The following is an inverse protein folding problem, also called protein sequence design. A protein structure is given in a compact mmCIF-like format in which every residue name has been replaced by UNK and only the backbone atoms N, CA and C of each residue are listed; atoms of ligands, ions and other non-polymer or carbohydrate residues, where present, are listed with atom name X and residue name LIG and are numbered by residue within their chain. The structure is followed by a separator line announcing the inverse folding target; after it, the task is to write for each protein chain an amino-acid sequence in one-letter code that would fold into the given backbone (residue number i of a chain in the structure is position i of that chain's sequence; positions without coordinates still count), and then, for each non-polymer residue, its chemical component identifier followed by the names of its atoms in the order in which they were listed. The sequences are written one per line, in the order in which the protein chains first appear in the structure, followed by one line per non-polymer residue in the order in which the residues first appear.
data_IF_099302359468
#
_entry.id   IF_099302359468
#
_cell.length_a   1.000
_cell.length_b   1.000
_cell.length_c   1.000
_cell.angle_alpha   90.00
_cell.angle_beta   90.00
_cell.angle_gamma   90.00
#
_symmetry.space_group_name_H-M   'P 1'
#
loop_
_entity.id
_entity.type
_entity.pdbx_description
1 polymer ?
#
# COMPACT_ATOMS: atom_id res chain seq x y z
N UNK A 1 7.94 -1.65 15.47
CA UNK A 1 8.29 -2.67 15.42
C UNK A 1 7.91 -4.43 15.96
N UNK A 2 6.79 -4.90 15.49
CA UNK A 2 6.17 -5.84 16.39
C UNK A 2 6.26 -7.39 16.16
N UNK A 3 7.02 -8.44 17.03
CA UNK A 3 7.26 -9.43 16.75
C UNK A 3 6.44 -10.57 17.90
N UNK A 4 6.83 -11.69 17.13
CA UNK A 4 6.61 -12.95 18.11
C UNK A 4 7.82 -14.07 17.70
N UNK A 5 8.19 -14.49 18.89
CA UNK A 5 9.33 -16.02 18.58
C UNK A 5 8.41 -16.91 19.01
N UNK A 6 8.12 -18.22 18.27
CA UNK A 6 7.67 -19.40 18.09
C UNK A 6 6.42 -19.42 18.92
N UNK A 7 5.56 -18.61 18.71
CA UNK A 7 3.95 -18.34 19.24
C UNK A 7 4.54 -17.77 20.66
N UNK A 8 5.47 -17.13 21.24
CA UNK A 8 5.54 -16.81 22.45
C UNK A 8 4.23 -15.21 22.62
N UNK A 9 4.80 -14.57 23.50
CA UNK A 9 4.67 -13.36 23.61
C UNK A 9 4.61 -12.40 22.59
N UNK A 10 3.56 -11.36 21.96
CA UNK A 10 4.53 -10.17 21.15
C UNK A 10 4.56 -8.81 22.58
N UNK A 11 6.22 -9.04 21.34
CA UNK A 11 6.56 -7.48 21.82
C UNK A 11 6.80 -6.58 20.24
N UNK A 12 6.70 -5.14 21.10
CA UNK A 12 6.72 -4.15 20.16
C UNK A 12 7.68 -3.24 20.88
N UNK A 13 9.16 -3.30 19.71
CA UNK A 13 9.80 -1.88 19.71
C UNK A 13 9.44 -0.34 18.90
N UNK A 14 9.21 0.45 19.69
CA UNK A 14 9.02 1.32 19.14
C UNK A 14 10.24 2.51 18.61
N UNK A 15 10.64 1.95 17.76
CA UNK A 15 11.99 2.31 16.64
C UNK A 15 11.68 4.12 16.74
N UNK A 16 10.63 4.59 16.63
CA UNK A 16 10.46 5.77 16.38
C UNK A 16 10.92 6.88 17.50
N UNK A 17 10.68 6.14 19.34
CA UNK A 17 11.16 6.28 20.13
C UNK A 17 12.38 6.25 20.85
N UNK A 18 13.42 5.78 19.78
CA UNK A 18 14.80 4.99 19.73
C UNK A 18 15.22 4.15 20.49
N UNK A 19 14.07 3.37 20.55
CA UNK A 19 14.16 1.75 20.90
C UNK A 19 14.89 1.29 19.72
N UNK A 20 15.64 0.19 20.56
CA UNK A 20 16.84 -0.73 19.67
C UNK A 20 16.01 -2.24 19.45
N UNK A 21 16.03 -2.56 18.47
CA UNK A 21 15.44 -4.05 18.18
C UNK A 21 16.37 -5.24 18.96
N UNK A 22 16.55 -6.17 19.92
CA UNK A 22 17.16 -7.06 20.59
C UNK A 22 18.17 -7.82 19.47
N UNK A 23 19.46 -7.49 19.38
CA UNK A 23 20.18 -8.02 18.67
C UNK A 23 19.89 -9.35 18.51
N UNK A 24 19.99 -10.17 18.85
CA UNK A 24 19.83 -11.80 18.45
C UNK A 24 18.09 -11.53 17.86
N UNK A 25 17.05 -11.02 18.07
CA UNK A 25 16.19 -10.92 16.91
C UNK A 25 17.04 -10.02 15.74
N UNK A 26 17.81 -9.42 15.23
CA UNK A 26 18.64 -8.76 13.80
C UNK A 26 18.94 -9.63 13.61
N UNK A 27 20.20 -10.38 14.52
CA UNK A 27 20.73 -12.04 14.09
C UNK A 27 19.81 -12.50 13.12
N UNK A 28 18.43 -13.25 13.79
CA UNK A 28 17.61 -13.93 13.53
C UNK A 28 16.91 -13.42 11.41
N UNK A 29 16.66 -12.26 11.32
CA UNK A 29 16.26 -11.84 10.36
C UNK A 29 17.10 -12.04 9.40
N UNK A 30 18.56 -12.36 9.31
CA UNK A 30 19.34 -11.95 8.49
C UNK A 30 19.73 -13.52 8.24
N UNK A 31 19.51 -14.36 9.65
CA UNK A 31 19.64 -16.38 9.02
C UNK A 31 18.84 -16.69 8.47
N UNK A 32 19.10 -17.32 7.22
CA UNK A 32 18.13 -18.07 6.55
C UNK A 32 18.41 -19.77 7.42
N UNK A 33 18.43 -19.97 8.26
CA UNK A 33 17.94 -21.25 8.93
C UNK A 33 16.59 -21.17 9.55
N UNK A 34 16.05 -19.51 9.82
CA UNK A 34 15.56 -18.89 10.76
C UNK A 34 13.90 -18.45 10.13
N UNK A 35 13.25 -19.58 10.17
CA UNK A 35 11.91 -18.96 9.35
C UNK A 35 11.04 -17.82 9.86
N UNK A 36 10.88 -16.68 8.67
CA UNK A 36 10.17 -15.65 9.58
C UNK A 36 9.01 -15.43 8.87
N UNK A 37 7.86 -15.13 9.30
CA UNK A 37 6.58 -15.26 8.92
C UNK A 37 5.72 -13.89 9.32
N UNK A 38 5.00 -13.55 8.35
CA UNK A 38 4.52 -12.41 8.00
C UNK A 38 3.37 -12.18 7.27
N UNK A 39 2.05 -11.96 7.58
CA UNK A 39 1.11 -11.45 6.71
C UNK A 39 1.10 -10.15 5.34
N UNK A 40 1.57 -10.73 4.47
CA UNK A 40 2.14 -9.92 2.94
C UNK A 40 3.99 -9.82 3.45
N UNK A 41 4.40 -10.83 3.80
CA UNK A 41 6.02 -10.80 3.98
C UNK A 41 6.75 -10.26 3.44
N UNK A 42 6.77 -10.12 2.04
CA UNK A 42 7.23 -9.11 1.11
C UNK A 42 7.31 -7.55 1.48
N UNK A 43 6.27 -6.85 2.24
CA UNK A 43 6.19 -5.83 3.04
C UNK A 43 7.48 -5.72 3.84
N UNK A 44 7.18 -6.47 4.80
CA UNK A 44 8.06 -6.74 6.26
C UNK A 44 9.61 -7.20 5.94
N UNK A 45 9.90 -7.57 4.67
CA UNK A 45 11.19 -8.11 4.32
C UNK A 45 11.92 -6.74 3.51
N UNK A 46 10.91 -6.08 3.00
CA UNK A 46 12.28 -4.73 2.17
C UNK A 46 11.65 -3.90 3.37
N UNK A 47 10.72 -3.29 4.08
CA UNK A 47 10.87 -2.41 5.31
C UNK A 47 12.44 -2.93 5.82
N UNK A 48 12.43 -4.36 6.69
CA UNK A 48 13.71 -4.32 7.61
C UNK A 48 15.12 -4.08 6.66
N UNK A 49 14.96 -5.05 5.49
CA UNK A 49 16.13 -4.38 4.81
C UNK A 49 16.61 -3.27 4.94
N UNK A 50 15.80 -2.16 4.87
CA UNK A 50 16.32 -0.48 4.87
C UNK A 50 17.01 -0.42 6.35
N UNK A 51 16.10 -0.60 7.58
CA UNK A 51 16.32 -0.65 8.35
C UNK A 51 17.97 -1.28 9.00
N UNK A 52 17.80 -2.00 7.99
CA UNK A 52 19.33 -3.09 8.36
C UNK A 52 20.39 -2.37 7.77
N UNK A 53 20.00 -1.04 6.81
CA UNK A 53 21.05 -0.38 6.36
C UNK A 53 21.62 -0.92 4.90
N UNK A 54 20.59 -2.12 4.03
CA UNK A 54 20.59 -2.42 2.95
C UNK A 54 20.67 -1.43 2.08
N UNK A 55 21.42 -0.96 0.84
CA UNK A 55 21.57 -0.34 0.11
C UNK A 55 20.26 -0.53 -0.96
N UNK A 56 20.14 0.38 -1.72
CA UNK A 56 18.79 0.40 -2.63
C UNK A 56 18.79 -0.99 -3.94
N UNK A 57 18.00 -1.81 -4.03
CA UNK A 57 17.88 -2.47 -4.88
C UNK A 57 18.40 -3.99 -4.45
N UNK A 58 19.10 -3.79 -2.77
CA UNK A 58 19.45 -4.92 -1.98
C UNK A 58 18.66 -5.42 -0.89
N UNK A 59 18.21 -6.22 -0.54
CA UNK A 59 16.94 -6.85 0.37
C UNK A 59 17.69 -8.23 1.00
N UNK A 60 17.05 -8.49 2.16
CA UNK A 60 17.31 -9.55 2.89
C UNK A 60 16.43 -10.94 1.95
N UNK A 61 17.08 -12.14 1.81
CA UNK A 61 17.03 -13.03 1.53
C UNK A 61 15.54 -14.02 1.55
N UNK A 62 14.67 -13.89 0.62
CA UNK A 62 13.82 -14.28 0.69
C UNK A 62 13.09 -15.83 1.21
N UNK A 63 14.33 -16.57 1.22
CA UNK A 63 14.11 -18.21 1.41
C UNK A 63 13.95 -19.01 2.67
N UNK A 64 13.46 -17.85 3.26
CA UNK A 64 13.18 -18.28 5.21
C UNK A 64 11.93 -17.65 5.31
N UNK A 65 11.53 -16.62 3.95
CA UNK A 65 10.37 -15.44 4.59
C UNK A 65 8.98 -16.86 3.59
N UNK A 66 8.23 -16.95 4.93
CA UNK A 66 6.87 -17.50 4.75
C UNK A 66 5.59 -16.54 4.80
N UNK A 67 5.29 -16.40 3.77
CA UNK A 67 3.90 -15.11 3.68
C UNK A 67 2.56 -16.16 4.15
N UNK A 68 2.05 -15.38 5.35
CA UNK A 68 0.95 -15.82 6.19
C UNK A 68 -0.17 -15.58 4.82
N UNK A 69 -0.05 -14.52 4.15
CA UNK A 69 -1.24 -14.60 3.13
C UNK A 69 -1.19 -15.21 1.77
N UNK A 70 0.35 -15.50 1.49
CA UNK A 70 0.41 -16.87 0.35
C UNK A 70 -0.52 -18.23 1.02
N UNK A 71 -0.22 -18.48 2.35
CA UNK A 71 -0.61 -19.72 2.93
C UNK A 71 -2.05 -19.47 2.84
N UNK A 72 -3.02 -18.51 3.32
CA UNK A 72 -4.23 -18.19 3.14
C UNK A 72 -4.85 -18.18 1.55
N UNK A 73 -4.02 -17.69 0.21
CA UNK A 73 -4.07 -18.04 -1.06
C UNK A 73 -4.26 -19.65 -1.13
N UNK A 74 -3.00 -20.74 -1.04
CA UNK A 74 -3.55 -21.28 -1.08
C UNK A 74 -4.45 -22.35 -0.73
N UNK A 75 -5.04 -22.10 0.94
CA UNK A 75 -6.46 -22.18 1.36
C UNK A 75 -7.41 -21.77 1.17
N UNK A 76 -7.58 -21.18 -0.05
CA UNK A 76 -9.24 -20.49 -0.46
C UNK A 76 -9.25 -19.52 0.13
N UNK A 77 -8.45 -18.95 1.51
CA UNK A 77 -9.36 -18.19 2.22
C UNK A 77 -8.94 -16.27 1.87
N UNK A 78 -9.75 -15.35 2.26
CA UNK A 78 -9.44 -14.03 1.99
C UNK A 78 -7.70 -13.43 1.62
N UNK A 79 -7.50 -12.97 1.01
CA UNK A 79 -6.29 -12.24 1.04
C UNK A 79 -5.58 -10.52 2.22
N UNK A 80 -6.24 -11.05 3.00
CA UNK A 80 -6.51 -9.78 4.11
C UNK A 80 -6.53 -10.26 5.27
N UNK A 81 -5.27 -9.90 6.39
CA UNK A 81 -5.77 -10.31 7.61
C UNK A 81 -6.99 -10.46 8.50
N UNK A 82 -7.80 -9.48 8.30
CA UNK A 82 -8.94 -9.49 8.89
C UNK A 82 -10.14 -9.99 8.22
N UNK A 83 -9.89 -9.80 6.95
CA UNK A 83 -11.12 -10.73 6.14
C UNK A 83 -10.54 -12.83 6.59
N UNK A 84 -9.30 -12.75 6.56
CA UNK A 84 -8.61 -14.60 6.83
C UNK A 84 -9.14 -14.64 8.82
N UNK A 85 -9.15 -14.00 9.45
CA UNK A 85 -9.39 -13.71 11.12
C UNK A 85 -10.99 -14.01 10.81
N UNK A 86 -11.86 -13.27 10.07
CA UNK A 86 -13.16 -13.17 10.34
C UNK A 86 -13.79 -14.91 9.46
N UNK A 87 -12.98 -15.36 8.55
CA UNK A 87 -13.88 -16.89 8.30
C UNK A 87 -13.06 -17.62 9.23
N UNK A 88 -11.72 -17.58 9.80
CA UNK A 88 -11.27 -18.54 10.88
C UNK A 88 -12.03 -18.24 12.26
N UNK A 89 -12.85 -17.14 12.27
CA UNK A 89 -13.72 -16.83 13.42
C UNK A 89 -12.80 -16.84 14.40
N UNK A 90 -11.69 -16.06 14.30
CA UNK A 90 -10.93 -15.73 15.29
C UNK A 90 -11.48 -15.17 16.16
N UNK A 91 -11.28 -14.87 17.32
CA UNK A 91 -11.58 -14.26 19.19
C UNK A 91 -10.59 -12.61 18.78
N UNK A 92 -9.77 -12.48 18.50
CA UNK A 92 -8.87 -11.25 18.16
C UNK A 92 -8.97 -10.99 16.75
N UNK A 93 -9.81 -9.92 16.79
CA UNK A 93 -9.73 -9.34 15.10
C UNK A 93 -9.42 -8.31 15.16
N UNK A 94 -9.02 -8.19 14.10
CA UNK A 94 -8.21 -6.30 13.84
C UNK A 94 -9.05 -5.27 14.78
N UNK A 95 -8.26 -4.17 14.81
CA UNK A 95 -8.83 -2.70 15.25
C UNK A 95 -9.33 -1.97 14.17
N UNK A 96 -10.78 -2.04 14.37
CA UNK A 96 -11.48 -0.87 12.94
C UNK A 96 -10.88 0.23 13.36
N UNK A 97 -9.70 0.65 14.30
CA UNK A 97 -9.43 2.16 13.97
C UNK A 97 -7.79 2.07 13.40
N UNK A 98 -7.35 1.34 13.10
CA UNK A 98 -5.83 0.99 12.70
C UNK A 98 -5.78 1.54 11.07
N UNK A 99 -7.35 2.03 10.56
CA UNK A 99 -7.17 2.72 9.11
C UNK A 99 -6.61 3.92 9.26
N UNK A 100 -7.33 4.27 10.55
CA UNK A 100 -7.02 6.05 10.62
C UNK A 100 -5.87 6.16 11.18
N UNK A 101 -5.38 5.42 12.32
CA UNK A 101 -3.85 5.42 12.48
C UNK A 101 -2.89 5.31 11.72
N UNK A 102 -3.10 4.42 10.44
CA UNK A 102 -2.12 4.34 9.44
C UNK A 102 -2.04 5.56 8.54
N UNK A 103 -3.20 5.87 8.25
CA UNK A 103 -3.34 6.91 7.49
C UNK A 103 -2.39 8.40 8.12
N UNK A 104 -3.16 8.66 9.56
CA UNK A 104 -2.41 9.97 10.21
C UNK A 104 -0.19 9.63 10.39
N UNK A 105 -0.10 8.10 10.58
CA UNK A 105 1.51 7.99 10.97
C UNK A 105 2.15 8.03 9.55
N UNK A 106 1.41 6.77 8.57
CA UNK A 106 2.31 6.48 7.80
C UNK A 106 2.01 7.39 6.31
N UNK A 107 1.11 8.02 6.03
CA UNK A 107 0.75 8.53 4.61
C UNK A 107 0.98 10.32 5.37
N UNK A 108 1.95 10.86 4.30
CA UNK A 108 1.97 12.25 4.19
C UNK A 108 1.67 13.15 4.54
N UNK A 109 0.87 14.39 5.04
CA UNK A 109 0.51 15.26 5.40
C UNK A 109 0.91 16.47 4.80
N UNK A 110 -0.46 17.42 4.54
CA UNK A 110 -0.28 18.76 3.35
C UNK A 110 0.25 19.40 4.62
N UNK A 111 1.36 20.51 4.14
CA UNK A 111 1.65 21.45 5.30
C UNK A 111 0.91 23.03 5.56
N UNK A 112 0.49 22.65 6.56
CA UNK A 112 -0.73 23.78 6.74
C UNK A 112 -0.21 24.51 7.93
N UNK A 113 -0.44 26.02 8.45
CA UNK A 113 -0.47 26.69 9.40
C UNK A 113 -0.63 26.13 10.77
N UNK A 114 -2.04 25.50 10.84
CA UNK A 114 -2.49 24.76 12.03
C UNK A 114 -1.43 23.24 12.12
N UNK A 115 -0.66 22.77 11.53
CA UNK A 115 0.18 21.72 11.71
C UNK A 115 1.84 22.33 11.80
N UNK A 116 1.95 23.47 11.51
CA UNK A 116 3.49 23.75 11.98
C UNK A 116 4.36 24.19 10.83
N UNK A 117 3.15 23.68 9.35
CA UNK A 117 4.24 23.31 8.14
C UNK A 117 4.80 21.98 7.86
N UNK A 118 4.23 20.89 8.63
CA UNK A 118 4.96 19.37 9.00
C UNK A 118 4.51 18.90 7.77
N UNK A 119 4.69 18.19 6.90
CA UNK A 119 4.47 17.10 5.67
C UNK A 119 4.37 15.58 6.62
N UNK A 120 4.72 15.26 7.95
CA UNK A 120 4.55 13.95 8.46
C UNK A 120 3.93 14.42 9.82
N UNK A 121 3.68 13.37 10.12
CA UNK A 121 2.56 13.41 12.04
C UNK A 121 3.95 12.32 12.63
N UNK A 122 4.47 12.75 13.66
CA UNK A 122 5.18 11.96 14.59
C UNK A 122 4.65 11.36 16.12
N UNK A 123 5.38 10.81 16.40
CA UNK A 123 4.49 10.68 17.90
C UNK A 123 4.49 11.54 18.96
N UNK A 124 5.28 12.36 18.68
CA UNK A 124 5.16 13.48 19.82
C UNK A 124 4.03 14.37 19.24
N UNK A 125 3.85 14.43 17.92
CA UNK A 125 2.39 15.19 17.51
C UNK A 125 1.37 14.69 17.83
N UNK A 126 0.91 13.46 18.46
CA UNK A 126 -0.03 13.02 19.12
C UNK A 126 0.06 11.73 20.10
N UNK A 127 0.69 11.79 20.85
CA UNK A 127 0.93 10.70 21.63
C UNK A 127 -0.10 9.70 21.84
N UNK A 128 -1.23 10.06 22.65
CA UNK A 128 -2.72 8.97 22.23
C UNK A 128 -2.49 8.25 21.46
N UNK A 129 -2.61 8.57 19.99
CA UNK A 129 -3.15 8.00 18.78
C UNK A 129 -1.78 6.72 18.65
N UNK A 130 -0.27 7.53 19.20
CA UNK A 130 0.97 6.62 19.03
C UNK A 130 0.66 5.32 19.87
N UNK A 131 0.10 5.42 21.34
CA UNK A 131 0.23 4.33 22.17
C UNK A 131 -1.03 3.48 21.32
N UNK A 132 -1.99 3.77 20.93
CA UNK A 132 -2.96 2.90 20.13
C UNK A 132 -2.47 2.25 19.04
N UNK A 133 -1.67 2.99 18.20
CA UNK A 133 -1.34 2.65 16.53
C UNK A 133 -0.28 1.39 17.27
N UNK A 134 1.21 1.31 18.61
CA UNK A 134 1.97 0.39 18.98
C UNK A 134 0.88 -0.67 19.48
N UNK A 135 -0.89 -1.07 20.21
CA UNK A 135 -1.66 -1.72 20.24
C UNK A 135 -1.81 -2.68 19.28
N UNK A 136 -2.37 -1.34 18.02
CA UNK A 136 -2.60 -1.73 16.96
C UNK A 136 -1.77 -3.02 15.99
N UNK A 137 -0.52 -2.26 16.05
CA UNK A 137 0.84 -3.08 15.53
C UNK A 137 1.03 -5.00 16.32
N UNK A 138 0.88 -4.42 17.73
CA UNK A 138 0.61 -5.80 18.60
C UNK A 138 -0.49 -6.74 18.31
N UNK A 139 -1.60 -6.10 18.04
CA UNK A 139 -2.56 -7.18 17.73
C UNK A 139 -2.72 -7.34 16.34
N UNK A 140 -2.16 -6.80 14.99
CA UNK A 140 -2.03 -7.27 13.96
C UNK A 140 -0.86 -8.89 13.92
N UNK A 141 0.33 -8.55 14.85
CA UNK A 141 0.91 -9.97 14.82
C UNK A 141 0.59 -11.11 15.96
N UNK A 142 -0.43 -10.80 17.17
CA UNK A 142 -1.03 -11.81 17.51
C UNK A 142 -2.46 -12.78 16.81
N UNK A 143 -2.85 -11.91 15.64
CA UNK A 143 -4.02 -11.94 14.61
C UNK A 143 -2.99 -13.49 14.16
N UNK A 144 -2.11 -12.63 13.26
CA UNK A 144 -1.25 -13.68 12.07
C UNK A 144 -1.03 -14.82 13.31
N UNK A 145 0.01 -14.51 14.19
CA UNK A 145 0.26 -16.03 15.28
C UNK A 145 -0.94 -16.90 14.92
N UNK A 146 -2.50 -16.36 15.60
CA UNK A 146 -3.25 -16.99 15.45
C UNK A 146 -3.89 -17.72 14.07
N UNK A 147 -4.06 -17.19 13.08
CA UNK A 147 -4.12 -17.86 11.81
C UNK A 147 -2.71 -18.82 11.57
N UNK A 148 -1.57 -18.13 11.57
CA UNK A 148 -0.50 -19.92 11.41
C UNK A 148 -1.12 -20.81 12.29
N UNK A 149 -1.41 -20.53 13.28
CA UNK A 149 -1.58 -21.89 14.33
C UNK A 149 -2.98 -22.38 13.82
N UNK A 150 -4.00 -21.86 12.96
CA UNK A 150 -5.35 -22.65 12.79
C UNK A 150 -4.79 -23.24 11.73
N UNK A 151 -3.80 -22.45 10.75
CA UNK A 151 -3.52 -23.34 9.60
C UNK A 151 -2.63 -24.53 9.74
N UNK A 152 -2.09 -24.45 10.76
CA UNK A 152 -0.54 -25.40 11.06
C UNK A 152 -0.89 -26.84 10.84
N UNK A 153 -2.13 -27.17 10.77
CA UNK A 153 -2.90 -28.72 10.48
C UNK A 153 -2.75 -28.94 9.01
N UNK A 154 -2.33 -27.68 8.43
CA UNK A 154 -2.90 -27.67 6.75
C UNK A 154 -1.42 -27.09 6.07
N UNK A 155 -0.25 -27.87 6.12
CA UNK A 155 1.02 -26.90 5.36
C UNK A 155 0.91 -26.69 3.71
N UNK A 156 1.76 -25.71 3.88
CA UNK A 156 1.93 -25.42 2.57
C UNK A 156 2.76 -26.21 2.01
N UNK A 157 2.87 -26.81 0.68
CA UNK A 157 4.10 -27.72 -0.06
C UNK A 157 5.36 -26.79 -0.14
N UNK A 158 6.67 -27.26 -0.12
CA UNK A 158 7.68 -26.90 -0.01
C UNK A 158 7.98 -26.07 -1.70
N UNK A 159 7.20 -26.55 -2.49
CA UNK A 159 7.23 -26.56 -4.09
C UNK A 159 6.72 -24.43 -4.28
N UNK A 160 5.42 -24.76 -3.39
CA UNK A 160 5.09 -23.38 -3.16
C UNK A 160 5.78 -22.29 -2.71
N UNK A 161 6.62 -22.88 -1.56
CA UNK A 161 7.69 -21.46 -0.61
C UNK A 161 8.64 -20.99 -1.65
N UNK A 162 9.14 -22.18 -2.71
CA UNK A 162 10.17 -22.32 -3.79
C UNK A 162 9.84 -21.21 -4.71
N UNK A 163 8.72 -21.30 -5.04
CA UNK A 163 7.33 -20.30 -6.44
C UNK A 163 7.74 -19.19 -5.60
N UNK A 164 7.05 -18.81 -4.29
CA UNK A 164 7.09 -17.52 -3.37
C UNK A 164 8.79 -16.67 -3.54
N UNK A 165 9.71 -17.64 -3.41
CA UNK A 165 10.92 -17.39 -3.27
C UNK A 165 11.49 -16.63 -4.47
N UNK A 166 10.92 -17.40 -5.67
CA UNK A 166 11.62 -16.90 -6.93
C UNK A 166 10.53 -15.87 -7.41
N UNK A 167 9.21 -15.71 -6.81
CA UNK A 167 8.56 -14.55 -7.40
C UNK A 167 8.85 -13.33 -6.59
N UNK A 168 9.44 -13.29 -5.35
CA UNK A 168 10.60 -12.24 -4.69
C UNK A 168 11.94 -11.74 -5.17
N UNK A 169 12.23 -12.52 -5.55
CA UNK A 169 13.43 -12.48 -6.40
C UNK A 169 13.42 -11.84 -7.75
N UNK A 170 12.50 -12.26 -8.66
CA UNK A 170 11.74 -11.10 -9.60
C UNK A 170 11.31 -9.96 -9.32
N UNK A 171 10.41 -9.74 -8.26
CA UNK A 171 10.64 -8.41 -7.83
C UNK A 171 11.24 -7.75 -7.37
N UNK A 172 12.89 -8.58 -6.65
CA UNK A 172 13.62 -7.68 -6.07
C UNK A 172 14.39 -6.94 -7.20
N UNK A 173 14.63 -7.74 -8.41
CA UNK A 173 15.56 -7.07 -9.55
C UNK A 173 14.21 -6.01 -10.44
N UNK A 174 13.09 -6.77 -11.03
CA UNK A 174 12.22 -5.13 -10.97
C UNK A 174 12.53 -5.35 -12.64
N UNK A 175 12.44 -4.54 -13.31
CA UNK A 175 12.10 -4.49 -15.01
C UNK A 175 12.83 -3.31 -15.58
N UNK A 176 14.00 -3.43 -16.28
CA UNK A 176 14.52 -2.32 -16.59
C UNK A 176 13.47 -1.34 -17.91
N UNK A 177 13.74 -0.28 -17.41
CA UNK A 177 12.68 0.93 -18.07
C UNK A 177 13.82 1.42 -18.76
N UNK A 178 13.53 1.71 -20.26
CA UNK A 178 13.94 2.97 -21.48
C UNK A 178 13.59 4.67 -20.63
N UNK A 179 14.74 4.99 -19.35
CA UNK A 179 14.25 6.17 -19.22
C UNK A 179 13.94 7.05 -20.34
N UNK A 180 14.76 7.16 -21.51
CA UNK A 180 14.77 8.27 -22.64
C UNK A 180 12.77 8.05 -23.06
N UNK A 181 13.16 6.64 -23.33
CA UNK A 181 10.86 6.47 -23.68
C UNK A 181 9.67 7.11 -23.22
N UNK A 182 10.21 6.98 -21.65
CA UNK A 182 9.58 7.34 -20.58
C UNK A 182 9.71 9.25 -20.74
N UNK A 183 11.10 9.64 -20.70
CA UNK A 183 11.01 11.13 -20.21
C UNK A 183 10.44 12.17 -21.84
N UNK A 184 10.77 11.10 -22.60
CA UNK A 184 10.00 11.86 -23.82
C UNK A 184 8.64 12.15 -24.31
N UNK A 185 7.50 10.72 -23.43
CA UNK A 185 6.11 10.24 -23.54
C UNK A 185 5.44 11.01 -22.43
N UNK A 186 6.81 11.87 -21.26
CA UNK A 186 6.23 12.63 -20.10
C UNK A 186 5.66 13.98 -20.76
N UNK A 187 7.32 14.30 -21.58
CA UNK A 187 6.93 15.98 -22.50
C UNK A 187 6.38 15.88 -23.46
N UNK A 188 6.38 14.96 -24.01
CA UNK A 188 4.91 14.90 -25.17
C UNK A 188 3.26 15.09 -24.72
N UNK A 189 3.34 14.91 -23.38
CA UNK A 189 2.05 14.40 -22.82
C UNK A 189 1.91 15.72 -22.22
N UNK A 190 2.51 16.18 -21.80
CA UNK A 190 3.14 17.39 -21.22
C UNK A 190 2.54 18.45 -22.03
N UNK A 191 2.77 18.83 -23.25
CA UNK A 191 2.77 19.42 -24.44
C UNK A 191 1.74 19.53 -24.78
N UNK A 192 1.26 18.17 -25.07
CA UNK A 192 -0.43 17.78 -25.89
C UNK A 192 -1.15 18.14 -24.68
N UNK A 193 -1.41 17.77 -23.35
CA UNK A 193 -2.04 18.63 -22.82
C UNK A 193 -2.53 19.69 -22.22
N UNK A 194 -1.59 20.89 -22.44
CA UNK A 194 -1.60 22.15 -22.68
C UNK A 194 -2.03 22.56 -23.91
N UNK A 195 -1.53 22.14 -24.64
CA UNK A 195 -2.53 22.24 -26.11
C UNK A 195 -3.94 22.42 -26.25
N UNK A 196 -4.34 21.17 -26.01
CA UNK A 196 -5.57 20.93 -25.28
C UNK A 196 -5.94 21.58 -24.66
N UNK A 197 -6.09 22.11 -23.58
CA UNK A 197 -6.74 22.35 -22.72
C UNK A 197 -6.40 23.75 -22.61
N UNK A 198 -5.62 24.85 -23.85
CA UNK A 198 -5.53 25.63 -24.28
C UNK A 198 -6.88 26.15 -25.28
N UNK A 199 -7.21 24.66 -26.18
CA UNK A 199 -8.03 24.87 -27.02
C UNK A 199 -9.19 24.68 -26.25
N UNK A 200 -9.74 23.41 -25.32
CA UNK A 200 -10.78 23.53 -24.83
C UNK A 200 -11.21 24.94 -23.83
N UNK A 201 -10.65 25.80 -22.87
CA UNK A 201 -10.02 27.22 -22.76
C UNK A 201 -11.19 28.21 -23.77
N UNK A 202 -10.74 27.85 -24.55
CA UNK A 202 -11.14 28.79 -26.05
C UNK A 202 -12.34 28.77 -26.27
N UNK A 203 -12.35 27.02 -26.67
CA UNK A 203 -13.58 26.84 -26.96
C UNK A 203 -15.31 26.72 -26.10
N UNK A 204 -14.94 26.68 -24.90
CA UNK A 204 -15.98 26.91 -23.91
C UNK A 204 -15.60 28.20 -23.06
N UNK A 205 -14.62 28.75 -23.20
CA UNK A 205 -14.49 30.05 -22.34
C UNK A 205 -14.59 29.82 -20.56
N UNK A 206 -14.21 28.46 -20.28
CA UNK A 206 -14.29 27.93 -18.61
C UNK A 206 -12.74 28.30 -18.39
N UNK A 207 -13.17 28.85 -17.21
CA UNK A 207 -11.84 28.58 -16.19
C UNK A 207 -10.40 27.62 -16.13
N UNK A 208 -11.64 26.58 -16.02
CA UNK A 208 -10.93 25.35 -15.37
C UNK A 208 -11.43 24.03 -16.54
N UNK A 209 -11.45 23.83 -17.35
CA UNK A 209 -12.12 22.92 -18.20
C UNK A 209 -11.77 21.48 -17.77
N UNK A 210 -10.94 21.44 -17.11
CA UNK A 210 -10.89 19.76 -16.75
C UNK A 210 -11.56 19.47 -15.52
N UNK A 211 -12.41 20.42 -15.18
CA UNK A 211 -13.39 20.20 -13.86
C UNK A 211 -14.64 20.38 -14.27
N UNK A 212 -14.89 18.21 -14.26
CA UNK A 212 -16.22 17.61 -14.26
C UNK A 212 -17.29 18.66 -14.17
N UNK A 213 -17.53 19.37 -13.35
CA UNK A 213 -18.94 20.28 -12.88
C UNK A 213 -18.58 21.21 -13.53
N UNK A 214 -18.44 22.25 -14.16
CA UNK A 214 -17.99 23.60 -15.23
C UNK A 214 -18.02 22.47 -16.56
N UNK A 215 -17.40 21.79 -17.06
CA UNK A 215 -17.83 21.05 -18.12
C UNK A 215 -19.43 20.55 -18.25
N UNK A 216 -19.77 19.96 -17.42
CA UNK A 216 -21.16 19.36 -17.56
C UNK A 216 -22.43 20.78 -17.17
N UNK A 217 -21.70 21.71 -16.52
CA UNK A 217 -22.88 22.85 -17.05
C UNK A 217 -22.83 23.61 -18.16
N UNK A 218 -21.65 23.56 -18.42
CA UNK A 218 -21.33 24.32 -20.15
C UNK A 218 -22.09 23.23 -21.01
N UNK A 219 -21.90 21.62 -21.07
CA UNK A 219 -22.74 20.74 -22.01
C UNK A 219 -23.97 20.75 -21.77
N UNK A 220 -25.01 21.18 -20.82
CA UNK A 220 -25.77 21.16 -20.28
C UNK A 220 -26.51 22.64 -20.73
N UNK A 221 -26.03 23.83 -20.87
CA UNK A 221 -26.33 24.61 -21.57
C UNK A 221 -26.16 25.01 -22.82
N UNK A 222 -25.28 24.12 -23.37
CA UNK A 222 -25.40 23.66 -24.91
C UNK A 222 -26.70 22.55 -25.38
N UNK A 223 -27.61 22.43 -24.51
CA UNK A 223 -28.19 21.30 -25.27
C UNK A 223 -27.99 19.80 -24.46
N UNK A 224 -26.70 19.44 -24.04
CA UNK A 224 -26.23 17.94 -23.88
C UNK A 224 -25.51 18.02 -22.57
N UNK A 225 -27.16 17.01 -21.95
CA UNK A 225 -27.25 16.56 -20.85
C UNK A 225 -26.78 15.49 -20.18
N UNK A 226 -25.60 15.19 -19.03
CA UNK A 226 -25.10 14.02 -18.81
C UNK A 226 -24.69 13.93 -17.86
N UNK A 227 -24.94 13.07 -16.66
CA UNK A 227 -24.55 12.59 -15.14
C UNK A 227 -23.11 12.54 -14.90
N UNK A 228 -22.50 12.03 -15.84
CA UNK A 228 -20.93 11.49 -15.94
C UNK A 228 -20.24 11.80 -17.32
N UNK A 229 -19.00 12.20 -17.53
CA UNK A 229 -17.94 12.29 -18.37
C UNK A 229 -17.04 11.02 -18.26
N UNK A 230 -17.16 10.26 -18.10
CA UNK A 230 -16.30 8.76 -17.99
C UNK A 230 -16.12 8.16 -19.62
N UNK A 231 -15.42 7.58 -19.92
CA UNK A 231 -14.60 7.31 -21.31
C UNK A 231 -16.05 6.89 -22.16
N UNK A 232 -16.75 5.72 -21.68
CA UNK A 232 -17.47 5.41 -22.32
C UNK A 232 -18.75 6.38 -23.09
N UNK A 233 -19.51 7.15 -21.84
CA UNK A 233 -20.34 8.37 -21.49
C UNK A 233 -19.91 9.41 -22.76
N UNK A 234 -18.78 9.87 -22.89
CA UNK A 234 -18.29 10.68 -23.89
C UNK A 234 -17.99 10.16 -25.18
N UNK A 235 -18.13 8.92 -25.18
CA UNK A 235 -17.57 8.62 -26.67
C UNK A 235 -19.09 7.75 -27.11
N UNK A 236 -20.11 8.03 -26.38
CA UNK A 236 -21.66 8.16 -26.74
C UNK A 236 -22.31 9.63 -26.93
N UNK A 237 -21.84 10.44 -26.26
CA UNK A 237 -22.36 11.89 -26.38
C UNK A 237 -21.40 12.09 -28.02
N UNK A 238 -20.38 11.71 -28.19
CA UNK A 238 -19.91 12.15 -29.66
C UNK A 238 -20.15 11.61 -30.75
N UNK A 239 -21.36 10.67 -30.52
CA UNK A 239 -22.14 9.76 -32.09
C UNK A 239 -23.24 10.58 -32.12
N UNK A 240 -24.18 11.57 -30.94
CA UNK A 240 -25.47 11.86 -30.85
C UNK A 240 -25.06 13.71 -30.60
N UNK A 241 -23.94 14.36 -30.43
CA UNK A 241 -23.84 15.65 -30.42
C UNK A 241 -23.78 16.00 -31.95
N UNK A 242 -24.59 17.69 -31.66
CA UNK A 242 -24.53 18.19 -32.87
C UNK A 242 -22.51 18.36 -33.40
N UNK A 243 -22.49 18.76 -34.85
CA UNK A 243 -21.53 18.83 -35.42
C UNK A 243 -20.76 20.76 -34.77
N UNK A 244 -21.32 20.88 -33.95
CA UNK A 244 -20.64 22.34 -33.22
C UNK A 244 -20.20 22.15 -32.03
N UNK A 245 -20.32 21.06 -31.67
CA UNK A 245 -19.92 20.62 -29.97
C UNK A 245 -19.00 19.22 -30.00
#
# INVERSE_FOLDING_TARGET
FGYSVDGGAVSVVDLASGEIIPPHILAALEDETVIKCAFNANFERICLSRLLGYETGRYLSPVSWHCTMVWSAYMGLPLSLQGCGAVLRLDRQKLTEGKELIRYFCVPCQPTKANGGRTRNLPGDAPEKWARFKIYNARDVETEAEIQQKLSCFPVPEEIWDEYCIDQKINDTGVALDRTLVREAIAMDGVSGHELSEAMKSLTALENPNSVSQMKAWLAANGLHTDTLGKKTVAELLKTAPKRL
#
